data_IF_513972261692
#
_entry.id   IF_513972261692
#
_cell.length_a   1.000
_cell.length_b   1.000
_cell.length_c   1.000
_cell.angle_alpha   90.00
_cell.angle_beta   90.00
_cell.angle_gamma   90.00
#
_symmetry.space_group_name_H-M   'P 1'
#
loop_
_entity.id
_entity.type
_entity.pdbx_description
1 polymer ?
#
# COMPACT_ATOMS: atom_id res chain seq x y z
N UNK A 1 -4.68 9.88 0.86
CA UNK A 1 -3.77 9.53 2.06
C UNK A 1 -3.01 11.04 1.30
N UNK A 2 -2.37 11.20 0.72
CA UNK A 2 -1.89 12.74 0.18
C UNK A 2 -2.68 13.75 0.29
N UNK A 3 -3.80 13.73 0.16
CA UNK A 3 -4.51 15.08 0.42
C UNK A 3 -4.84 14.99 2.05
N UNK A 4 -4.79 14.09 3.08
CA UNK A 4 -4.34 14.68 4.48
C UNK A 4 -3.68 14.70 4.68
N UNK A 5 -2.39 14.71 4.02
CA UNK A 5 -0.68 15.36 4.81
C UNK A 5 -1.09 16.47 3.72
N UNK A 6 -1.68 16.85 2.66
CA UNK A 6 -1.59 18.62 2.78
C UNK A 6 -2.69 19.19 3.84
N UNK A 7 -3.58 18.62 4.19
CA UNK A 7 -4.43 19.39 4.98
C UNK A 7 -3.77 19.33 6.55
N UNK A 8 -2.49 18.12 6.71
CA UNK A 8 -2.10 18.50 8.31
C UNK A 8 -0.68 20.20 7.56
N UNK A 9 -0.23 20.12 6.47
CA UNK A 9 1.11 20.80 6.28
C UNK A 9 0.34 21.81 5.03
N UNK A 10 -0.20 22.79 5.34
CA UNK A 10 -0.67 23.27 3.92
C UNK A 10 0.31 24.28 3.37
N UNK A 11 1.31 25.35 3.73
CA UNK A 11 2.09 25.39 3.49
C UNK A 11 3.96 24.79 2.83
N UNK A 12 4.14 23.19 3.26
CA UNK A 12 4.85 22.40 2.46
C UNK A 12 4.87 22.69 0.88
N UNK A 13 6.11 22.75 0.60
CA UNK A 13 6.27 22.64 -0.82
C UNK A 13 6.67 21.18 -1.33
N UNK A 14 7.00 20.64 -2.33
CA UNK A 14 6.42 19.57 -3.45
C UNK A 14 7.49 18.69 -2.79
N UNK A 15 8.78 19.19 -2.31
CA UNK A 15 9.70 18.41 -1.41
C UNK A 15 9.39 17.90 -0.28
N UNK A 16 9.20 18.88 1.02
CA UNK A 16 8.36 18.98 2.33
C UNK A 16 7.62 17.83 2.34
N UNK A 17 6.44 18.12 1.17
CA UNK A 17 5.34 17.47 1.32
C UNK A 17 5.61 15.85 1.06
N UNK A 18 6.56 15.58 0.31
CA UNK A 18 7.09 14.52 0.15
C UNK A 18 7.32 13.94 1.71
N UNK A 19 8.55 14.56 1.98
CA UNK A 19 9.08 14.08 3.50
C UNK A 19 8.03 14.28 4.72
N UNK A 20 6.92 15.10 4.52
CA UNK A 20 5.71 15.05 5.20
C UNK A 20 5.30 13.62 5.39
N UNK A 21 4.75 13.35 4.20
CA UNK A 21 4.29 12.22 3.64
C UNK A 21 4.67 10.58 4.56
N UNK A 22 5.95 10.47 3.94
CA UNK A 22 6.56 9.05 4.25
C UNK A 22 6.59 9.32 6.39
N UNK A 23 7.04 10.93 6.81
CA UNK A 23 7.24 11.04 8.17
C UNK A 23 5.75 10.28 8.97
N UNK A 24 4.66 11.23 8.13
CA UNK A 24 3.44 11.30 8.68
C UNK A 24 2.68 9.52 8.88
N UNK A 25 2.39 8.65 7.50
CA UNK A 25 2.71 7.85 7.89
C UNK A 25 3.55 6.36 7.96
N UNK A 26 4.82 6.92 7.88
CA UNK A 26 5.63 5.96 9.10
C UNK A 26 5.25 6.11 10.57
N UNK A 27 4.96 6.99 11.13
CA UNK A 27 4.80 7.16 12.49
C UNK A 27 2.93 6.50 12.62
N UNK A 28 1.94 7.05 11.69
CA UNK A 28 0.53 6.63 12.00
C UNK A 28 0.18 5.49 12.73
N UNK A 29 -0.60 5.72 13.87
CA UNK A 29 -1.80 4.98 14.28
C UNK A 29 -2.18 4.67 13.14
N UNK A 30 -2.07 3.50 12.72
CA UNK A 30 -3.55 2.82 11.92
C UNK A 30 -4.30 1.54 12.37
N UNK A 31 -4.60 2.30 13.81
CA UNK A 31 -6.03 1.70 14.19
C UNK A 31 -7.10 2.96 14.17
N UNK A 32 -6.25 3.96 13.61
CA UNK A 32 -6.81 5.47 12.67
C UNK A 32 -7.07 5.68 11.76
N UNK A 33 -8.67 5.19 11.28
CA UNK A 33 -8.59 5.53 10.09
C UNK A 33 -8.07 6.80 9.22
N UNK A 34 -8.30 6.67 7.88
CA UNK A 34 -7.55 8.24 7.64
C UNK A 34 -8.86 8.57 7.09
N UNK A 35 -9.47 9.77 7.44
CA UNK A 35 -10.17 10.88 7.07
C UNK A 35 -9.77 12.15 6.46
N UNK A 36 -10.39 12.62 5.75
CA UNK A 36 -10.20 14.39 4.82
C UNK A 36 -11.28 14.86 6.07
N UNK A 37 -12.57 14.28 6.30
CA UNK A 37 -13.20 15.46 7.07
C UNK A 37 -13.61 14.69 8.23
N UNK A 38 -14.33 16.12 9.35
CA UNK A 38 -14.75 14.96 10.40
C UNK A 38 -15.80 14.43 10.36
N UNK A 39 -16.18 13.09 11.00
CA UNK A 39 -17.31 12.30 10.46
C UNK A 39 -18.50 12.89 11.37
N UNK A 40 -19.77 13.24 10.40
CA UNK A 40 -21.11 14.01 11.04
C UNK A 40 -21.55 13.66 11.93
N UNK A 41 -21.67 11.88 12.20
CA UNK A 41 -22.01 10.97 12.92
C UNK A 41 -21.24 10.00 13.63
N UNK A 42 -21.45 9.77 15.01
CA UNK A 42 -20.68 8.99 15.70
C UNK A 42 -21.01 7.62 15.02
N UNK A 43 -19.86 7.36 14.06
CA UNK A 43 -20.09 5.89 13.67
C UNK A 43 -19.98 4.69 14.92
N UNK A 44 -20.65 3.90 14.99
CA UNK A 44 -20.43 2.95 15.98
C UNK A 44 -18.54 2.68 15.86
N UNK A 45 -18.31 2.78 16.64
CA UNK A 45 -16.31 1.99 16.30
C UNK A 45 -16.57 0.77 16.60
N UNK A 46 -17.73 0.28 17.39
CA UNK A 46 -17.86 -1.25 17.86
C UNK A 46 -17.64 -1.82 16.77
N UNK A 47 -17.49 -1.14 15.07
CA UNK A 47 -17.36 -2.22 13.87
C UNK A 47 -16.46 -1.98 13.09
N UNK A 48 -15.56 -1.04 13.57
CA UNK A 48 -14.40 -0.96 13.28
C UNK A 48 -13.26 -1.57 13.98
N UNK A 49 -12.80 -2.88 13.34
CA UNK A 49 -11.56 -2.90 13.55
C UNK A 49 -11.00 -4.07 12.26
N UNK A 50 -11.64 -4.86 11.94
CA UNK A 50 -10.69 -5.92 10.90
C UNK A 50 -9.96 -5.71 9.93
N UNK A 51 -9.58 -4.41 9.37
CA UNK A 51 -8.78 -3.78 8.36
C UNK A 51 -7.40 -3.38 8.92
N UNK A 52 -6.37 -3.57 8.44
CA UNK A 52 -5.07 -2.97 9.05
C UNK A 52 -4.37 -1.92 8.69
N UNK A 53 -5.23 -1.19 7.44
CA UNK A 53 -5.66 -0.12 6.74
C UNK A 53 -6.65 0.26 6.70
N UNK A 54 -7.06 1.48 6.72
CA UNK A 54 -8.67 2.22 6.20
C UNK A 54 -8.14 3.46 5.90
N UNK A 55 -8.65 3.69 4.97
CA UNK A 55 -8.93 5.06 4.14
C UNK A 55 -10.37 5.20 3.87
N UNK A 56 -11.08 6.00 4.18
CA UNK A 56 -12.57 6.20 4.08
C UNK A 56 -12.43 7.54 2.39
N UNK A 57 -13.68 6.87 1.55
CA UNK A 57 -14.34 8.18 0.69
C UNK A 57 -14.60 9.25 1.11
N UNK A 58 -14.44 10.09 0.70
CA UNK A 58 -14.87 11.59 1.37
C UNK A 58 -16.21 11.87 1.27
N UNK A 59 -17.28 11.26 0.11
CA UNK A 59 -18.62 10.70 -0.29
C UNK A 59 -19.45 10.44 1.28
N UNK A 60 -20.93 11.61 1.31
CA UNK A 60 -21.83 11.28 2.44
C UNK A 60 -22.01 9.94 2.66
N UNK A 61 -21.75 8.72 1.98
CA UNK A 61 -21.62 7.15 2.79
C UNK A 61 -19.93 7.20 2.49
N UNK A 62 -19.77 7.30 3.94
CA UNK A 62 -18.00 6.72 3.93
C UNK A 62 -18.02 4.99 3.65
N UNK A 63 -16.82 5.25 2.73
CA UNK A 63 -16.65 3.32 2.42
C UNK A 63 -15.35 3.11 2.22
N UNK A 64 -15.30 2.08 2.84
CA UNK A 64 -13.37 2.39 2.94
C UNK A 64 -13.54 1.85 1.60
N UNK A 65 -12.04 2.35 1.03
CA UNK A 65 -11.44 2.49 -0.24
C UNK A 65 -10.32 1.54 -0.48
N UNK A 66 -9.83 0.80 0.88
CA UNK A 66 -9.05 0.01 1.29
C UNK A 66 -9.82 -1.24 1.97
N UNK A 67 -10.81 -1.89 1.71
CA UNK A 67 -11.27 -2.96 2.16
C UNK A 67 -10.19 -4.39 1.21
N UNK A 68 -9.56 -4.26 0.11
CA UNK A 68 -8.62 -5.09 -0.54
C UNK A 68 -7.80 -5.05 0.13
N UNK A 69 -7.02 -4.52 1.07
CA UNK A 69 -5.55 -4.48 1.68
C UNK A 69 -6.04 -5.99 2.84
N UNK A 70 -5.20 -7.13 2.49
CA UNK A 70 -5.41 -7.76 3.02
C UNK A 70 -3.99 -7.51 4.51
N UNK A 71 -3.73 -8.62 5.30
CA UNK A 71 -2.69 -8.18 6.32
C UNK A 71 -1.51 -8.57 6.28
N UNK A 72 -0.98 -9.25 5.11
CA UNK A 72 0.14 -9.60 4.60
C UNK A 72 0.33 -8.13 3.78
N UNK A 73 -0.09 -7.57 2.61
CA UNK A 73 -0.23 -6.59 2.37
C UNK A 73 -0.10 -4.87 3.28
N UNK A 74 -0.71 -5.11 4.22
CA UNK A 74 -0.39 -4.50 5.13
C UNK A 74 0.90 -4.34 5.99
N UNK A 75 1.32 -5.44 5.74
CA UNK A 75 2.90 -5.27 6.62
C UNK A 75 3.85 -4.84 6.08
N UNK A 76 3.36 -4.95 4.79
CA UNK A 76 4.94 -4.53 3.28
C UNK A 76 4.30 -3.29 3.21
N UNK A 77 3.11 -3.06 3.53
CA UNK A 77 3.02 -1.25 2.64
C UNK A 77 3.68 -0.23 4.17
N UNK A 78 3.22 -0.80 5.12
CA UNK A 78 3.35 -0.02 6.78
C UNK A 78 5.18 0.00 6.57
N UNK A 79 5.74 -1.38 6.22
CA UNK A 79 7.10 -1.40 5.83
C UNK A 79 8.03 -0.31 5.20
N UNK A 80 7.03 -0.63 3.92
CA UNK A 80 7.51 0.47 2.85
C UNK A 80 7.47 2.19 3.68
N UNK A 81 6.55 2.04 3.77
CA UNK A 81 6.77 3.74 4.39
C UNK A 81 7.74 4.06 5.20
N UNK A 82 7.62 3.03 6.21
CA UNK A 82 9.45 3.45 7.12
C UNK A 82 10.60 3.60 6.17
N UNK A 83 10.55 2.82 5.25
CA UNK A 83 11.92 2.49 4.18
C UNK A 83 11.93 3.71 3.13
N UNK A 84 10.72 4.28 3.22
CA UNK A 84 10.75 5.26 2.29
C UNK A 84 10.98 7.10 3.44
N UNK A 85 10.89 6.91 4.41
CA UNK A 85 11.02 7.74 5.14
C UNK A 85 12.58 7.89 5.31
N UNK A 86 13.29 6.65 5.79
CA UNK A 86 14.74 6.79 6.15
C UNK A 86 15.90 7.10 4.74
N UNK A 87 15.15 6.20 3.55
CA UNK A 87 15.77 7.08 2.14
C UNK A 87 15.47 8.45 2.21
N UNK A 88 14.33 8.92 2.48
CA UNK A 88 13.95 10.42 2.25
C UNK A 88 15.28 11.39 2.89
N UNK A 89 15.52 11.14 4.21
CA UNK A 89 16.26 11.72 5.22
C UNK A 89 17.36 11.76 4.91
N UNK A 90 17.71 10.42 4.77
CA UNK A 90 18.92 10.44 4.17
C UNK A 90 19.32 11.21 3.08
N UNK A 91 18.73 11.43 2.14
CA UNK A 91 19.29 12.27 0.52
C UNK A 91 18.75 13.74 0.98
N UNK A 92 17.71 14.16 1.87
CA UNK A 92 18.10 15.57 2.79
C UNK A 92 19.14 15.52 3.42
N UNK A 93 19.61 14.99 4.33
CA UNK A 93 20.77 14.83 4.95
C UNK A 93 22.01 15.07 4.03
N UNK A 94 22.19 14.42 3.11
CA UNK A 94 23.23 14.55 2.49
C UNK A 94 23.74 15.70 1.55
N UNK A 95 22.46 16.83 1.52
CA UNK A 95 22.26 17.62 0.22
C UNK A 95 22.55 16.79 -0.87
N UNK A 96 21.69 15.50 -1.49
CA UNK A 96 21.93 15.21 -2.93
C UNK A 96 20.81 16.19 -3.78
N UNK A 97 21.10 16.72 -4.30
CA UNK A 97 20.22 17.73 -5.23
C UNK A 97 19.11 16.42 -5.55
N UNK A 98 17.89 16.72 -4.68
CA UNK A 98 16.58 16.01 -5.26
C UNK A 98 16.16 16.39 -6.66
N UNK A 99 16.77 16.70 -7.48
CA UNK A 99 16.54 16.62 -8.56
C UNK A 99 16.25 15.39 -9.84
N UNK A 100 16.69 14.34 -8.47
CA UNK A 100 17.30 13.33 -9.40
C UNK A 100 15.76 12.36 -8.73
N UNK A 101 14.53 12.59 -8.40
CA UNK A 101 13.91 11.82 -7.68
C UNK A 101 13.41 10.32 -8.15
N UNK A 102 13.83 9.82 -9.12
CA UNK A 102 14.05 9.17 -10.39
C UNK A 102 15.23 7.89 -9.68
N UNK A 103 16.19 7.95 -8.79
CA UNK A 103 16.81 7.13 -8.67
C UNK A 103 16.33 6.66 -6.95
N UNK A 104 15.07 7.22 -6.11
CA UNK A 104 14.47 6.74 -5.44
C UNK A 104 13.53 5.86 -5.80
N UNK A 105 12.90 5.97 -6.88
CA UNK A 105 11.98 5.02 -7.35
C UNK A 105 12.51 4.25 -8.36
N UNK A 106 13.63 4.07 -8.58
CA UNK A 106 14.25 2.52 -9.23
C UNK A 106 14.80 1.69 -7.99
N UNK A 107 15.06 2.27 -6.62
CA UNK A 107 15.37 1.33 -5.62
C UNK A 107 15.01 -0.02 -5.47
N UNK A 108 13.66 -0.45 -5.74
CA UNK A 108 12.90 -1.72 -5.23
C UNK A 108 12.53 -2.41 -6.37
N UNK A 109 13.65 -3.20 -7.14
CA UNK A 109 13.67 -4.40 -7.95
C UNK A 109 13.01 -5.64 -6.84
N UNK A 110 11.58 -5.77 -7.14
CA UNK A 110 10.68 -6.60 -6.76
C UNK A 110 11.49 -8.30 -6.52
N UNK A 111 12.59 -8.13 -7.59
CA UNK A 111 13.08 -9.68 -7.70
C UNK A 111 14.10 -9.83 -7.42
N UNK A 112 14.83 -8.67 -6.63
CA UNK A 112 16.09 -8.77 -5.97
C UNK A 112 16.00 -8.63 -4.44
N UNK A 113 14.82 -8.32 -3.77
CA UNK A 113 13.95 -7.91 -2.68
C UNK A 113 14.21 -9.73 -2.24
N UNK A 114 13.54 -10.23 -2.42
CA UNK A 114 13.49 -12.17 -1.87
C UNK A 114 14.14 -13.23 -2.84
N UNK A 115 14.48 -13.84 -1.80
CA UNK A 115 15.31 -15.38 -2.47
C UNK A 115 14.58 -16.47 -2.75
N UNK A 116 13.50 -15.97 -2.71
CA UNK A 116 12.74 -17.36 -3.20
C UNK A 116 10.90 -16.69 -3.66
N UNK A 117 10.90 -17.53 -5.22
CA UNK A 117 9.68 -16.99 -5.92
C UNK A 117 8.39 -18.18 -6.09
N UNK A 118 7.30 -17.93 -6.08
CA UNK A 118 6.06 -18.40 -6.92
C UNK A 118 6.07 -18.12 -7.85
N UNK A 119 6.05 -19.12 -9.24
CA UNK A 119 5.58 -18.28 -10.62
C UNK A 119 4.43 -18.79 -10.91
N UNK A 120 2.78 -18.20 -10.85
CA UNK A 120 1.92 -18.59 -11.12
C UNK A 120 1.30 -18.29 -12.53
N UNK A 121 0.87 -19.40 -13.25
CA UNK A 121 0.70 -19.37 -14.85
C UNK A 121 -0.36 -19.84 -15.04
N UNK A 122 -1.31 -18.37 -15.75
CA UNK A 122 -2.67 -19.08 -16.26
C UNK A 122 -2.72 -19.16 -17.82
N UNK A 123 -3.04 -19.91 -18.03
CA UNK A 123 -3.30 -20.54 -19.28
C UNK A 123 -4.57 -21.03 -19.42
N UNK A 124 -5.08 -20.61 -20.93
CA UNK A 124 -6.79 -20.71 -21.40
C UNK A 124 -6.39 -21.14 -23.41
N UNK A 125 -7.51 -21.96 -24.00
CA UNK A 125 -7.20 -22.24 -25.00
C UNK A 125 -8.00 -20.96 -25.95
N UNK A 126 -8.45 -19.98 -24.95
CA UNK A 126 -8.82 -18.59 -25.99
C UNK A 126 -8.78 -17.20 -25.19
N UNK A 127 -8.28 -16.64 -26.06
CA UNK A 127 -7.83 -15.01 -25.19
C UNK A 127 -9.22 -14.25 -24.81
N UNK A 128 -10.11 -14.61 -25.14
CA UNK A 128 -11.31 -14.25 -24.65
C UNK A 128 -11.88 -14.34 -23.46
N UNK A 129 -11.39 -15.60 -22.97
CA UNK A 129 -11.66 -16.20 -21.58
C UNK A 129 -10.40 -15.84 -20.72
N UNK A 130 -9.20 -16.14 -21.18
CA UNK A 130 -7.91 -15.65 -20.56
C UNK A 130 -8.34 -14.70 -19.47
N UNK A 131 -8.38 -13.91 -19.53
CA UNK A 131 -8.98 -12.34 -18.75
C UNK A 131 -9.64 -13.13 -17.78
N UNK A 132 -10.76 -13.25 -17.89
CA UNK A 132 -11.45 -13.59 -16.83
C UNK A 132 -10.89 -14.99 -16.00
N UNK A 133 -10.51 -15.61 -16.37
CA UNK A 133 -9.72 -17.20 -15.79
C UNK A 133 -8.81 -16.49 -15.14
N UNK A 134 -7.98 -15.41 -15.47
CA UNK A 134 -6.82 -14.97 -14.92
C UNK A 134 -7.23 -14.47 -13.38
N UNK A 135 -8.19 -13.92 -13.27
CA UNK A 135 -9.13 -12.95 -12.47
C UNK A 135 -9.70 -13.98 -11.72
N UNK A 136 -10.11 -14.98 -11.77
CA UNK A 136 -10.49 -15.91 -11.22
C UNK A 136 -9.74 -16.22 -9.86
N UNK A 137 -8.29 -17.17 -10.62
CA UNK A 137 -7.32 -18.02 -10.39
C UNK A 137 -6.90 -16.79 -9.32
N UNK A 138 -6.45 -15.22 -9.95
CA UNK A 138 -6.02 -14.16 -8.78
C UNK A 138 -6.61 -13.70 -7.51
N UNK A 139 -7.86 -13.92 -7.44
CA UNK A 139 -8.74 -13.75 -6.64
C UNK A 139 -9.17 -15.26 -5.99
N UNK A 140 -9.03 -16.31 -5.80
CA UNK A 140 -8.73 -17.68 -5.38
C UNK A 140 -7.34 -17.40 -4.71
N UNK A 141 -6.51 -17.29 -5.23
CA UNK A 141 -5.27 -17.34 -4.40
C UNK A 141 -4.85 -16.55 -3.52
N UNK A 142 -5.22 -15.11 -3.58
CA UNK A 142 -5.16 -14.15 -2.38
C UNK A 142 -6.13 -14.45 -1.42
N UNK A 143 -6.98 -14.94 -1.32
CA UNK A 143 -8.06 -15.54 -0.43
C UNK A 143 -7.15 -17.05 0.32
N UNK A 144 -6.63 -17.76 -0.28
CA UNK A 144 -6.43 -18.76 -0.17
C UNK A 144 -4.95 -18.70 0.75
N UNK A 145 -3.87 -17.92 0.31
CA UNK A 145 -2.80 -17.04 0.60
C UNK A 145 -3.09 -16.72 1.98
N UNK A 146 -3.99 -15.49 2.32
CA UNK A 146 -4.06 -14.93 2.93
C UNK A 146 -4.71 -15.70 4.16
N UNK A 147 -5.16 -16.53 4.55
CA UNK A 147 -5.91 -17.66 4.78
C UNK A 147 -4.61 -18.31 5.60
N UNK A 148 -4.50 -19.02 5.08
CA UNK A 148 -2.78 -20.10 5.21
C UNK A 148 -1.74 -19.33 6.04
N UNK A 149 -1.03 -18.69 5.29
CA UNK A 149 0.25 -17.92 4.87
C UNK A 149 0.23 -16.64 6.43
N UNK A 150 -0.77 -15.75 7.29
CA UNK A 150 -1.05 -14.44 7.81
C UNK A 150 -0.15 -14.84 9.10
N UNK A 151 -0.68 -16.37 9.46
CA UNK A 151 -0.01 -16.27 10.64
C UNK A 151 1.28 -17.09 10.87
N UNK A 152 2.62 -16.61 9.75
CA UNK A 152 3.61 -17.13 9.71
C UNK A 152 4.50 -15.59 9.17
N UNK A 153 5.13 -14.58 10.42
CA UNK A 153 5.64 -13.81 10.46
C UNK A 153 6.53 -13.45 9.19
N UNK A 154 7.42 -14.38 8.73
CA UNK A 154 8.66 -14.39 7.91
C UNK A 154 8.20 -14.20 6.40
N UNK A 155 6.53 -14.60 5.84
CA UNK A 155 6.37 -14.58 4.89
C UNK A 155 5.84 -13.48 4.21
N UNK A 156 6.17 -12.55 3.28
CA UNK A 156 6.19 -11.52 2.63
C UNK A 156 5.40 -11.93 1.62
N UNK A 157 3.96 -11.06 1.04
CA UNK A 157 3.69 -11.79 -0.06
C UNK A 157 3.41 -10.50 -0.87
N UNK A 158 3.73 -10.54 -2.22
CA UNK A 158 3.92 -9.20 -2.82
C UNK A 158 3.46 -9.67 -4.14
N UNK A 159 2.13 -9.41 -4.86
CA UNK A 159 2.17 -9.58 -6.38
C UNK A 159 2.15 -8.96 -7.66
N UNK A 160 3.70 -8.94 -8.36
CA UNK A 160 3.57 -8.53 -9.64
C UNK A 160 2.84 -9.17 -10.46
N UNK A 161 1.31 -8.62 -11.06
CA UNK A 161 0.82 -8.63 -12.37
C UNK A 161 1.83 -8.07 -13.88
N UNK A 162 2.53 -9.33 -14.65
CA UNK A 162 2.86 -8.70 -15.88
C UNK A 162 2.26 -9.29 -16.71
N UNK A 163 1.82 -8.51 -17.95
CA UNK A 163 1.48 -8.63 -18.91
C UNK A 163 2.81 -9.29 -19.72
N UNK A 164 2.89 -10.52 -19.80
CA UNK A 164 3.69 -10.90 -21.32
C UNK A 164 2.88 -11.10 -22.13
N UNK A 165 3.03 -10.26 -23.33
CA UNK A 165 2.54 -10.21 -24.48
C UNK A 165 3.55 -11.71 -25.69
#
# INVERSE_FOLDING_TARGET
MIMKVLLLYPDSNSIELIERFFLTYSTWNWKTPIRIKTPKEIVNEKQKNQEEITVYSPTFSENSLTFKITKLNAKIIKNEFLNGFYEINELIQNNKQLNNFGEIIEGNKFISKYQNYIIISCVTNSQINQEKFCNFVENRIKSEIDEQICNIDEVFLNYLKSWIY
#
